data_IF_097344064077
#
_entry.id   IF_097344064077
#
_cell.length_a   1.000
_cell.length_b   1.000
_cell.length_c   1.000
_cell.angle_alpha   90.00
_cell.angle_beta   90.00
_cell.angle_gamma   90.00
#
_symmetry.space_group_name_H-M   'P 1'
#
loop_
_entity.id
_entity.type
_entity.pdbx_description
1 polymer ?
#
# COMPACT_ATOMS: atom_id res chain seq x y z
N UNK A 1 4.58 1.09 16.11
CA UNK A 1 3.55 -0.12 15.92
C UNK A 1 3.96 -1.10 14.42
N UNK A 2 3.78 -2.16 14.50
CA UNK A 2 3.43 -2.82 13.03
C UNK A 2 1.86 -3.05 12.69
N UNK A 3 1.73 -2.26 11.34
CA UNK A 3 0.19 -2.84 10.93
C UNK A 3 0.53 -3.89 9.45
N UNK A 4 0.00 -4.88 10.16
CA UNK A 4 -0.37 -6.34 9.06
C UNK A 4 -1.15 -5.79 8.12
N UNK A 5 -1.18 -5.98 6.83
CA UNK A 5 -1.42 -5.18 5.86
C UNK A 5 -1.51 -6.79 4.29
N UNK A 6 -1.73 -7.70 5.15
CA UNK A 6 -1.67 -9.26 4.24
C UNK A 6 -0.57 -9.99 4.58
N UNK A 7 -1.02 -11.28 4.13
CA UNK A 7 0.13 -12.74 4.30
C UNK A 7 1.02 -12.52 5.26
N UNK A 8 1.93 -12.48 5.50
CA UNK A 8 2.78 -12.25 6.68
C UNK A 8 3.53 -11.13 6.80
N UNK A 9 2.86 -10.47 5.55
CA UNK A 9 3.65 -8.63 5.84
C UNK A 9 3.07 -7.96 6.25
N UNK A 10 3.77 -6.62 7.06
CA UNK A 10 3.60 -5.81 8.21
C UNK A 10 4.61 -5.13 8.13
N UNK A 11 3.87 -3.73 7.81
CA UNK A 11 5.14 -2.18 7.46
C UNK A 11 4.59 -1.98 9.35
N UNK A 12 5.65 -0.54 9.07
CA UNK A 12 5.62 0.39 10.25
C UNK A 12 4.46 1.36 10.45
N UNK A 13 4.10 1.78 11.44
CA UNK A 13 2.94 3.01 10.95
C UNK A 13 3.57 3.97 10.67
N UNK A 14 4.71 4.90 11.19
CA UNK A 14 5.42 5.78 10.97
C UNK A 14 5.70 5.78 9.96
N UNK A 15 6.39 4.96 8.68
CA UNK A 15 6.33 4.42 7.48
C UNK A 15 5.13 4.55 6.40
N UNK A 16 4.47 4.80 7.09
CA UNK A 16 3.47 4.92 6.02
C UNK A 16 3.01 6.28 6.03
N UNK A 17 2.91 6.53 4.29
CA UNK A 17 2.87 8.06 4.29
C UNK A 17 1.45 8.27 3.19
N UNK A 18 0.98 7.38 2.52
CA UNK A 18 -0.58 6.99 2.21
C UNK A 18 -1.07 5.51 1.99
N UNK A 19 -2.74 5.52 2.41
CA UNK A 19 -3.18 4.11 2.06
C UNK A 19 -4.45 4.80 0.90
N UNK A 20 -4.11 4.72 0.10
CA UNK A 20 -5.36 4.17 -1.08
C UNK A 20 -6.11 2.62 -1.24
N UNK A 21 -7.47 3.67 -1.76
CA UNK A 21 -8.49 2.25 -2.63
C UNK A 21 -8.25 1.99 -3.98
N UNK A 22 -7.33 0.70 -4.00
CA UNK A 22 -7.26 0.25 -5.06
C UNK A 22 -8.20 0.82 -6.37
N UNK A 23 -9.46 0.59 -6.32
CA UNK A 23 -10.90 1.01 -6.83
C UNK A 23 -10.81 2.25 -7.35
N UNK A 24 -10.09 3.12 -6.41
CA UNK A 24 -10.36 5.00 -6.58
C UNK A 24 -9.25 5.21 -7.46
N UNK A 25 -7.91 4.61 -7.29
CA UNK A 25 -6.89 4.53 -7.49
C UNK A 25 -6.29 4.59 -8.71
N UNK A 26 -7.36 3.04 -9.23
CA UNK A 26 -7.47 2.70 -10.94
C UNK A 26 -7.76 3.77 -11.58
N UNK A 27 -9.13 4.61 -11.21
CA UNK A 27 -10.01 5.56 -12.06
C UNK A 27 -9.38 6.90 -12.34
N UNK A 28 -8.49 7.30 -11.32
CA UNK A 28 -7.47 8.72 -11.60
C UNK A 28 -6.56 8.32 -12.35
N UNK A 29 -6.32 9.11 -13.72
CA UNK A 29 -5.03 8.68 -14.63
C UNK A 29 -3.57 9.46 -13.83
N UNK A 30 -3.46 10.51 -12.78
CA UNK A 30 -2.22 10.34 -12.03
C UNK A 30 -1.62 9.09 -11.46
N UNK A 31 -2.73 8.76 -10.95
CA UNK A 31 -2.49 7.53 -9.85
C UNK A 31 -1.78 6.20 -10.71
N UNK A 32 -2.40 5.90 -11.69
CA UNK A 32 -2.50 4.85 -12.82
C UNK A 32 -0.89 4.92 -13.68
N UNK A 33 -0.63 6.18 -13.79
CA UNK A 33 0.61 6.61 -14.06
C UNK A 33 1.94 6.24 -13.32
N UNK A 34 1.53 7.41 -12.01
CA UNK A 34 2.27 6.60 -10.56
C UNK A 34 2.61 4.97 -10.27
N UNK A 35 1.62 4.43 -10.57
CA UNK A 35 1.82 2.82 -10.33
C UNK A 35 2.70 2.51 -11.42
N UNK A 36 2.35 2.57 -12.86
CA UNK A 36 3.15 2.40 -14.21
C UNK A 36 5.19 2.56 -13.71
N UNK A 37 4.79 3.29 -13.23
CA UNK A 37 6.17 4.22 -12.93
C UNK A 37 6.77 3.66 -12.15
N UNK A 38 6.03 3.01 -10.69
CA UNK A 38 6.38 2.22 -9.53
C UNK A 38 6.69 0.93 -10.03
N UNK A 39 5.91 0.44 -10.63
CA UNK A 39 6.17 -1.06 -11.60
C UNK A 39 7.29 -1.05 -12.25
N UNK A 40 7.81 -0.16 -13.15
CA UNK A 40 8.75 -0.24 -13.81
C UNK A 40 10.18 0.24 -12.96
N UNK A 41 10.28 0.45 -12.10
CA UNK A 41 11.32 0.47 -11.48
C UNK A 41 11.26 -0.16 -9.93
N UNK A 42 10.56 -1.11 -10.32
CA UNK A 42 10.67 -2.27 -9.00
C UNK A 42 10.40 -1.80 -7.57
N UNK A 43 9.50 -0.73 -7.31
CA UNK A 43 8.81 -0.18 -6.03
C UNK A 43 8.13 -0.73 -5.84
N UNK A 44 7.27 -1.47 -6.53
CA UNK A 44 5.75 -2.22 -6.09
C UNK A 44 6.61 -4.14 -5.92
N UNK A 45 5.39 -4.04 -4.46
CA UNK A 45 5.52 -5.34 -3.78
C UNK A 45 4.11 -6.27 -3.75
N UNK A 46 3.26 -6.68 -4.33
CA UNK A 46 2.34 -7.35 -4.37
C UNK A 46 2.23 -8.67 -3.33
N UNK A 47 1.66 -8.02 -1.89
CA UNK A 47 1.88 -8.93 -0.60
C UNK A 47 1.46 -10.23 -0.89
N UNK A 48 0.41 -10.21 -1.66
CA UNK A 48 -0.66 -11.47 -2.38
C UNK A 48 -0.70 -11.89 -3.21
N UNK A 49 -0.30 -12.37 -4.26
CA UNK A 49 -0.17 -11.87 -5.87
C UNK A 49 -1.57 -12.91 -6.56
N UNK A 50 -1.87 -14.16 -5.08
CA UNK A 50 -3.30 -14.92 -5.61
C UNK A 50 -4.20 -14.46 -6.03
N UNK A 51 -4.78 -12.84 -5.19
CA UNK A 51 -5.68 -12.68 -4.43
C UNK A 51 -6.03 -11.36 -5.31
N UNK A 52 -6.85 -10.68 -5.88
CA UNK A 52 -6.70 -9.34 -7.01
C UNK A 52 -6.46 -8.03 -5.16
N UNK A 53 -5.43 -6.86 -5.61
CA UNK A 53 -5.24 -6.24 -4.30
C UNK A 53 -6.35 -4.90 -4.14
N UNK A 54 -6.73 -4.82 -3.07
CA UNK A 54 -8.01 -4.13 -2.70
C UNK A 54 -7.28 -2.27 -2.45
N UNK A 55 -6.01 -2.47 -1.84
CA UNK A 55 -5.00 -0.90 -1.56
C UNK A 55 -3.89 -1.08 -1.89
N UNK A 56 -3.70 0.09 -2.11
CA UNK A 56 -2.76 0.87 -1.77
C UNK A 56 -1.87 1.14 -0.47
N UNK A 57 -0.60 0.52 0.37
CA UNK A 57 -0.17 1.53 0.71
C UNK A 57 1.31 1.77 0.21
N UNK A 58 1.57 2.96 0.47
CA UNK A 58 2.93 3.77 0.00
C UNK A 58 3.40 4.28 1.92
N UNK A 59 4.90 3.93 1.34
CA UNK A 59 5.79 3.96 2.52
C UNK A 59 6.98 4.65 2.08
N UNK A 60 7.59 5.44 3.18
CA UNK A 60 8.79 5.70 3.20
C UNK A 60 10.05 5.64 4.15
N UNK A 61 11.32 4.71 3.82
CA UNK A 61 11.84 5.05 5.20
C UNK A 61 13.36 5.19 4.65
N UNK A 62 13.59 5.98 4.83
CA UNK A 62 15.32 6.68 5.25
C UNK A 62 15.39 6.71 3.29
N UNK A 63 14.34 7.85 3.09
CA UNK A 63 14.48 8.25 1.80
C UNK A 63 13.94 7.68 0.37
N UNK A 64 13.36 6.10 0.79
CA UNK A 64 13.40 5.23 -0.30
C UNK A 64 11.51 4.86 -0.41
N UNK A 65 11.31 5.13 -0.70
CA UNK A 65 9.15 4.89 -1.19
C UNK A 65 9.56 3.23 -1.70
N UNK A 66 8.24 3.16 -0.65
CA UNK A 66 7.80 1.58 -1.19
C UNK A 66 6.36 1.65 -1.88
N UNK A 67 5.74 0.94 -2.50
CA UNK A 67 4.91 0.14 -2.66
C UNK A 67 3.95 -0.82 -2.51
N UNK A 68 3.05 -1.57 -1.90
CA UNK A 68 2.85 -2.28 -1.20
C UNK A 68 1.18 -2.60 -1.74
N UNK A 69 0.73 -3.65 -2.64
CA UNK A 69 -0.41 -3.92 -3.05
C UNK A 69 -1.07 -4.83 -1.86
N UNK A 70 -2.18 -4.95 -0.91
CA UNK A 70 -2.57 -5.07 -0.42
C UNK A 70 -3.80 -6.21 -0.84
N UNK A 71 -4.17 -7.05 -0.61
CA UNK A 71 -5.53 -7.46 -0.77
C UNK A 71 -6.61 -7.47 0.64
N UNK A 72 -6.07 -7.00 1.92
CA UNK A 72 -7.06 -6.64 2.73
C UNK A 72 -7.36 -4.89 2.45
N UNK A 73 -9.01 -4.55 2.67
CA UNK A 73 -9.31 -3.50 2.37
C UNK A 73 -9.17 -2.12 2.79
N UNK A 74 -9.39 -1.29 2.20
CA UNK A 74 -8.21 0.43 2.69
C UNK A 74 -8.53 0.57 4.41
N UNK A 75 -10.12 0.79 4.11
CA UNK A 75 -10.98 0.46 5.38
C UNK A 75 -10.31 -0.03 6.88
N UNK A 76 -9.83 -1.06 6.41
CA UNK A 76 -9.51 -2.03 7.22
C UNK A 76 -7.76 -1.64 7.91
N UNK A 77 -7.26 -1.26 7.35
CA UNK A 77 -5.51 -1.30 7.20
C UNK A 77 -6.04 0.53 7.55
N UNK A 78 -6.97 1.62 7.16
CA UNK A 78 -6.90 2.86 8.06
C UNK A 78 -7.38 2.95 9.41
N UNK A 79 -8.16 1.26 9.88
CA UNK A 79 -8.53 1.42 10.76
C UNK A 79 -7.37 0.91 11.83
N UNK A 80 -6.95 0.40 11.32
CA UNK A 80 -5.58 -0.69 12.22
C UNK A 80 -4.50 0.67 12.56
N UNK A 81 -4.07 1.69 11.36
CA UNK A 81 -3.32 2.75 11.19
C UNK A 81 -3.70 3.54 12.27
N UNK A 82 -5.46 4.00 12.15
CA UNK A 82 -5.82 5.18 13.47
C UNK A 82 -5.49 4.58 15.27
N UNK A 83 -5.77 2.95 15.02
CA UNK A 83 -5.72 2.19 16.49
C UNK A 83 -3.81 2.43 16.95
N UNK A 84 -3.13 2.37 16.25
CA UNK A 84 -1.65 2.47 16.60
C UNK A 84 -0.82 3.90 17.15
N UNK A 85 -1.65 4.80 17.52
CA UNK A 85 -1.89 5.85 18.23
C UNK A 85 -2.11 5.82 19.29
#
# INVERSE_FOLDING_TARGET
>A
MFIHIGNNVSVLSKEIIGIFDMEVATTMRDSRAFLKMCEEEDFIENVLPEEMPKTIVVTEQGGRSRVYLSPISAATIKKRFNMSY
#
